data_IF_938316114373
#
_entry.id   IF_938316114373
#
_cell.length_a   1.000
_cell.length_b   1.000
_cell.length_c   1.000
_cell.angle_alpha   90.00
_cell.angle_beta   90.00
_cell.angle_gamma   90.00
#
_symmetry.space_group_name_H-M   'P 1'
#
loop_
_entity.id
_entity.type
_entity.pdbx_description
1 polymer ?
#
# COMPACT_ATOMS: atom_id res chain seq x y z
N UNK A 1 -15.89 1.38 13.55
CA UNK A 1 -15.49 -0.12 12.57
C UNK A 1 -15.29 -0.78 13.28
N UNK A 2 -13.72 -0.43 14.35
CA UNK A 2 -12.70 -1.71 14.65
C UNK A 2 -13.65 -2.21 16.17
N UNK A 3 -14.70 -1.84 16.45
CA UNK A 3 -15.33 -2.16 17.49
C UNK A 3 -16.55 -3.83 16.81
N UNK A 4 -16.34 -4.03 15.53
CA UNK A 4 -17.33 -4.79 15.04
C UNK A 4 -16.08 -5.59 14.38
N UNK A 5 -15.14 -5.55 14.41
CA UNK A 5 -14.10 -6.18 14.14
C UNK A 5 -13.86 -7.35 14.50
N UNK A 6 -13.49 -8.47 13.92
CA UNK A 6 -12.84 -9.66 14.85
C UNK A 6 -11.30 -9.94 14.58
N UNK A 7 -10.79 -9.46 15.61
CA UNK A 7 -9.25 -9.19 15.34
C UNK A 7 -8.25 -11.20 15.68
N UNK A 8 -7.68 -10.98 14.77
CA UNK A 8 -7.09 -12.65 14.69
C UNK A 8 -6.11 -12.56 16.30
N UNK A 9 -5.77 -13.73 16.15
CA UNK A 9 -5.17 -14.31 17.29
C UNK A 9 -3.82 -14.25 17.02
N UNK A 10 -2.63 -13.91 17.85
CA UNK A 10 -1.39 -13.24 17.42
C UNK A 10 -0.86 -14.73 17.75
N UNK A 11 -0.16 -15.12 16.93
CA UNK A 11 0.72 -16.61 16.87
C UNK A 11 2.15 -16.39 17.29
N UNK A 12 2.55 -14.75 16.91
CA UNK A 12 3.83 -14.43 17.51
C UNK A 12 3.87 -13.02 18.21
N UNK A 13 5.01 -12.87 18.48
CA UNK A 13 5.16 -11.41 18.92
C UNK A 13 5.16 -10.53 17.74
N UNK A 14 5.83 -10.58 16.39
CA UNK A 14 5.24 -9.44 15.44
C UNK A 14 3.72 -9.36 14.80
N UNK A 15 2.96 -10.01 15.43
CA UNK A 15 1.98 -10.35 15.42
C UNK A 15 0.97 -9.54 16.31
N UNK A 16 1.07 -9.55 17.69
CA UNK A 16 1.03 -7.98 18.61
C UNK A 16 1.56 -6.73 18.72
N UNK A 17 2.72 -6.59 17.40
CA UNK A 17 3.21 -5.45 16.78
C UNK A 17 1.90 -4.35 15.97
N UNK A 18 1.56 -5.35 14.73
CA UNK A 18 0.69 -4.98 13.86
C UNK A 18 -0.64 -4.57 14.20
N UNK A 19 -0.93 -6.07 15.42
CA UNK A 19 -2.21 -5.27 16.03
C UNK A 19 -2.55 -4.14 16.62
N UNK A 20 -0.90 -3.80 17.77
CA UNK A 20 -0.97 -2.56 18.44
C UNK A 20 -1.06 -1.60 17.22
N UNK A 21 -0.13 -1.64 16.30
CA UNK A 21 0.24 -0.36 15.48
C UNK A 21 -1.12 0.13 15.52
N UNK A 22 -1.71 -0.82 14.19
CA UNK A 22 -3.45 -0.99 13.55
C UNK A 22 -4.42 -0.27 14.91
N UNK A 23 -4.10 -0.44 16.07
CA UNK A 23 -5.10 -0.13 16.79
C UNK A 23 -4.40 1.63 17.20
N UNK A 24 -3.52 1.87 17.53
CA UNK A 24 -2.99 3.18 18.33
C UNK A 24 -2.71 4.41 17.09
N UNK A 25 -1.77 3.76 15.90
CA UNK A 25 -0.99 4.41 14.68
C UNK A 25 -1.99 4.56 13.63
N UNK A 26 -3.05 4.44 13.45
CA UNK A 26 -3.71 4.19 12.35
C UNK A 26 -3.92 2.78 11.53
N UNK A 27 -2.49 2.39 11.59
CA UNK A 27 -1.91 1.18 10.22
C UNK A 27 -1.01 0.68 10.86
N UNK A 28 -0.49 -0.70 10.11
CA UNK A 28 0.71 -1.11 10.46
C UNK A 28 1.66 -1.13 8.80
N UNK A 29 2.70 -1.15 8.81
CA UNK A 29 3.79 -0.83 7.63
C UNK A 29 4.43 -2.16 7.16
N UNK A 30 4.80 -3.21 6.42
CA UNK A 30 5.59 -4.45 6.59
C UNK A 30 6.30 -4.05 5.14
N UNK A 31 7.02 -4.06 5.40
CA UNK A 31 7.93 -4.30 4.73
C UNK A 31 9.19 -5.41 4.13
N UNK A 32 9.01 -5.63 2.70
CA UNK A 32 9.97 -6.66 2.35
C UNK A 32 11.30 -6.31 1.46
N UNK A 33 11.99 -5.77 2.07
CA UNK A 33 13.30 -5.22 1.28
C UNK A 33 14.27 -6.68 0.29
N UNK A 34 13.79 -7.76 0.92
CA UNK A 34 14.37 -9.22 0.21
C UNK A 34 14.23 -9.69 -1.10
N UNK A 35 12.65 -8.42 -1.22
CA UNK A 35 12.00 -8.76 -2.56
C UNK A 35 12.56 -8.36 -4.09
N UNK A 36 12.18 -8.64 -5.08
CA UNK A 36 13.29 -8.28 -6.56
C UNK A 36 12.12 -7.57 -7.34
N UNK A 37 11.74 -6.84 -7.27
CA UNK A 37 11.99 -5.32 -6.60
C UNK A 37 11.21 -5.51 -5.52
N UNK A 38 12.06 -4.46 -4.29
CA UNK A 38 11.84 -4.73 -2.85
C UNK A 38 10.29 -4.15 -2.80
N UNK A 39 9.69 -4.20 -1.58
CA UNK A 39 8.09 -3.56 -1.66
C UNK A 39 7.93 -3.21 -0.28
N UNK A 40 6.86 -2.38 -0.35
CA UNK A 40 6.00 -2.47 1.39
C UNK A 40 4.73 -2.40 1.44
N UNK A 41 4.07 -2.32 2.16
CA UNK A 41 1.94 -2.57 2.34
C UNK A 41 1.61 -2.16 3.63
N UNK A 42 0.49 -1.54 3.30
CA UNK A 42 0.06 -0.94 4.87
C UNK A 42 -1.17 -2.17 5.24
N UNK A 43 -1.06 -2.51 6.34
CA UNK A 43 -2.49 -3.32 6.99
C UNK A 43 -3.34 -2.03 7.78
N UNK A 44 -4.49 -2.08 7.69
CA UNK A 44 -5.52 -1.54 8.93
C UNK A 44 -5.63 -0.45 8.14
N UNK A 45 -5.91 0.42 7.19
CA UNK A 45 -5.94 1.17 7.03
C UNK A 45 -7.87 1.16 6.07
N UNK A 46 -8.02 -0.46 5.93
CA UNK A 46 -9.38 -0.66 5.25
C UNK A 46 -10.01 -0.70 6.48
N UNK A 47 -9.83 -1.10 7.75
CA UNK A 47 -10.18 -1.35 9.63
C UNK A 47 -10.67 0.04 10.18
N UNK A 48 -10.14 0.79 9.47
CA UNK A 48 -9.54 2.10 10.40
C UNK A 48 -10.31 3.31 9.36
N UNK A 49 -10.29 2.95 8.40
CA UNK A 49 -10.66 4.67 7.61
C UNK A 49 -11.81 4.16 6.60
N UNK A 50 -12.00 2.68 6.51
CA UNK A 50 -12.57 2.29 4.98
C UNK A 50 -11.74 2.27 3.71
N UNK A 51 -10.76 2.71 3.73
CA UNK A 51 -9.70 3.21 2.41
C UNK A 51 -8.93 1.57 2.28
N UNK A 52 -8.79 1.82 1.02
CA UNK A 52 -7.99 0.58 0.49
C UNK A 52 -6.40 0.50 0.98
N UNK A 53 -6.07 -0.88 1.56
CA UNK A 53 -5.08 -0.83 1.84
C UNK A 53 -3.89 -0.21 0.51
N UNK A 54 -2.75 -0.19 1.03
CA UNK A 54 -1.77 0.61 0.14
C UNK A 54 -0.81 -0.76 -0.07
N UNK A 55 0.02 -0.77 -1.58
CA UNK A 55 1.48 -1.26 -1.34
C UNK A 55 2.09 -0.33 -2.06
N UNK A 56 3.39 -0.58 -2.09
CA UNK A 56 4.32 0.49 -3.01
C UNK A 56 5.24 -0.32 -3.16
N UNK A 57 6.22 -0.34 -4.47
CA UNK A 57 7.47 -1.09 -5.04
C UNK A 57 8.91 0.06 -5.41
N UNK A 58 9.82 -1.15 -5.78
CA UNK A 58 10.93 -0.10 -5.69
C UNK A 58 11.74 1.09 -5.65
N UNK A 59 10.99 1.07 -3.85
CA UNK A 59 11.64 2.12 -3.00
C UNK A 59 12.16 1.34 -1.25
N UNK A 60 13.06 2.46 -1.29
CA UNK A 60 13.89 1.22 -0.07
C UNK A 60 12.53 1.43 0.69
N UNK A 61 12.31 0.28 2.54
CA UNK A 61 11.82 0.04 3.20
C UNK A 61 11.17 1.66 4.48
N UNK A 62 12.32 2.16 4.30
CA UNK A 62 12.42 3.70 5.15
C UNK A 62 11.35 4.69 4.03
N UNK A 63 11.58 4.67 2.62
CA UNK A 63 11.17 5.68 1.40
C UNK A 63 9.21 5.35 1.52
N UNK A 64 9.40 3.90 1.35
CA UNK A 64 7.77 3.48 1.34
C UNK A 64 7.01 3.67 2.50
N UNK A 65 7.56 3.20 3.52
CA UNK A 65 7.30 3.44 5.15
C UNK A 65 6.42 4.89 5.12
N UNK A 66 7.94 6.40 4.74
CA UNK A 66 7.43 7.40 4.83
C UNK A 66 6.35 7.86 4.17
N UNK A 67 6.27 7.31 2.53
CA UNK A 67 5.40 7.40 1.54
C UNK A 67 3.81 6.76 2.36
N UNK A 68 3.70 5.66 2.62
CA UNK A 68 2.78 5.42 3.02
C UNK A 68 2.00 6.17 4.47
N UNK A 69 3.17 6.28 5.86
CA UNK A 69 2.72 6.98 5.96
C UNK A 69 2.06 8.42 5.95
N UNK A 70 2.84 9.28 5.05
CA UNK A 70 2.19 10.74 4.86
C UNK A 70 0.95 9.93 3.99
N UNK A 71 0.41 9.17 2.86
CA UNK A 71 -1.32 8.77 2.80
C UNK A 71 -1.99 8.35 3.61
N UNK A 72 -1.65 8.01 4.79
CA UNK A 72 -2.60 7.48 5.92
C UNK A 72 -2.86 8.94 6.44
N UNK A 73 -1.78 9.64 6.94
CA UNK A 73 -2.44 11.05 7.55
C UNK A 73 -3.12 11.94 6.96
N UNK A 74 -3.22 11.69 5.38
CA UNK A 74 -4.11 12.23 4.46
C UNK A 74 -5.43 11.51 4.16
N UNK A 75 -5.64 9.88 4.62
CA UNK A 75 -6.81 9.14 4.85
C UNK A 75 -7.16 9.86 6.09
N UNK A 76 -6.48 9.71 6.90
CA UNK A 76 -7.13 10.14 8.73
C UNK A 76 -8.10 11.39 8.60
N UNK A 77 -7.47 12.42 7.80
CA UNK A 77 -8.20 13.71 7.81
C UNK A 77 -9.13 13.83 6.82
N UNK A 78 -9.72 12.55 6.13
CA UNK A 78 -10.84 12.28 5.60
C UNK A 78 -10.73 12.26 4.32
N UNK A 79 -9.52 12.70 3.42
CA UNK A 79 -9.08 12.22 2.12
C UNK A 79 -9.22 10.55 1.79
N UNK A 80 -9.67 10.28 0.23
CA UNK A 80 -9.83 9.30 -0.19
C UNK A 80 -8.87 8.95 -1.47
N UNK A 81 -8.60 7.65 -2.11
CA UNK A 81 -7.52 7.72 -3.27
C UNK A 81 -8.10 7.01 -3.80
N UNK A 82 -8.82 6.85 -5.20
CA UNK A 82 -9.22 5.71 -6.06
C UNK A 82 -8.55 5.30 -7.28
N UNK A 83 -8.73 4.03 -7.76
CA UNK A 83 -8.40 3.49 -9.20
C UNK A 83 -7.63 5.10 -10.06
N UNK A 84 -7.12 5.28 -10.75
CA UNK A 84 -6.41 6.31 -11.77
C UNK A 84 -6.20 7.67 -10.78
N UNK A 85 -6.65 7.76 -9.80
CA UNK A 85 -6.16 8.80 -9.04
C UNK A 85 -4.61 9.53 -9.14
N UNK A 86 -4.31 10.64 -9.11
CA UNK A 86 -2.98 11.18 -9.19
C UNK A 86 -3.01 12.62 -8.74
N UNK A 87 -2.14 12.06 -7.30
CA UNK A 87 -1.98 13.15 -6.82
C UNK A 87 -0.99 14.10 -6.63
N UNK A 88 -0.75 15.22 -6.32
CA UNK A 88 0.41 16.71 -7.27
C UNK A 88 0.47 17.31 -5.75
N UNK A 89 -0.03 16.87 -4.28
CA UNK A 89 0.23 17.65 -3.24
C UNK A 89 1.11 16.92 -2.28
N UNK A 90 1.41 15.94 -2.52
CA UNK A 90 2.38 14.95 -1.38
C UNK A 90 3.69 15.01 -1.18
N UNK A 91 4.38 15.38 -2.37
CA UNK A 91 5.99 15.17 -2.79
C UNK A 91 6.09 16.62 -2.88
N UNK A 92 7.29 16.80 -2.41
CA UNK A 92 8.07 18.42 -2.75
C UNK A 92 8.36 18.38 -4.15
N UNK A 93 8.81 19.54 -5.33
CA UNK A 93 9.65 19.22 -6.53
C UNK A 93 8.22 19.01 -7.33
N UNK A 94 7.12 19.09 -7.56
CA UNK A 94 6.31 18.70 -8.24
C UNK A 94 6.09 17.73 -8.71
N UNK A 95 6.78 16.17 -7.76
CA UNK A 95 6.79 14.52 -8.02
C UNK A 95 5.10 14.31 -7.43
N UNK A 96 4.55 13.66 -8.64
CA UNK A 96 3.36 13.02 -8.21
C UNK A 96 3.12 11.98 -7.92
N UNK A 97 2.01 10.98 -7.02
CA UNK A 97 1.91 9.69 -7.46
C UNK A 97 0.20 9.33 -7.78
N UNK A 98 0.51 8.13 -8.23
CA UNK A 98 -0.45 7.52 -9.18
C UNK A 98 -0.82 6.49 -8.10
N UNK A 99 -2.38 6.08 -8.44
CA UNK A 99 -3.28 5.13 -7.79
C UNK A 99 -3.62 4.13 -8.82
N UNK A 100 -2.92 2.88 -8.78
CA UNK A 100 -3.94 1.82 -9.24
C UNK A 100 -4.29 0.64 -9.06
N UNK A 101 -6.02 0.12 -8.88
CA UNK A 101 -6.13 -0.53 -8.13
C UNK A 101 -5.42 -2.03 -8.34
N UNK A 102 -5.49 -2.89 -7.36
CA UNK A 102 -4.48 -4.12 -7.24
C UNK A 102 -5.63 -5.40 -7.33
N UNK A 103 -5.68 -6.07 -8.29
CA UNK A 103 -6.45 -7.06 -8.90
C UNK A 103 -6.25 -8.11 -7.63
N UNK A 104 -7.83 -8.77 -6.68
CA UNK A 104 -7.54 -10.08 -6.10
C UNK A 104 -6.54 -11.24 -6.01
N UNK A 105 -6.17 -11.71 -7.65
CA UNK A 105 -4.68 -12.57 -8.35
C UNK A 105 -3.78 -12.10 -7.98
N UNK A 106 -3.60 -10.84 -7.49
CA UNK A 106 -1.87 -11.22 -7.28
C UNK A 106 -2.44 -10.75 -5.55
N UNK A 107 -2.84 -10.87 -4.51
CA UNK A 107 -2.80 -10.65 -3.56
C UNK A 107 -2.10 -11.93 -2.72
N UNK A 108 -2.39 -13.19 -3.15
CA UNK A 108 -1.72 -14.37 -2.69
C UNK A 108 0.00 -14.29 -2.37
N UNK A 109 0.40 -13.69 -3.87
CA UNK A 109 1.91 -13.24 -3.82
C UNK A 109 2.39 -12.56 -2.95
N UNK A 110 1.79 -11.13 -2.54
CA UNK A 110 2.16 -10.23 -1.82
C UNK A 110 1.34 -9.80 -0.81
N UNK A 111 0.78 -10.21 0.17
CA UNK A 111 -0.16 -9.49 1.06
C UNK A 111 -0.44 -10.51 1.84
N UNK A 112 0.63 -11.61 1.93
CA UNK A 112 0.33 -13.06 2.97
C UNK A 112 -0.38 -12.19 4.65
N UNK A 113 0.17 -11.23 4.60
CA UNK A 113 0.05 -10.72 6.34
C UNK A 113 -1.20 -10.18 6.19
N UNK A 114 -1.47 -9.36 5.42
CA UNK A 114 -2.73 -8.40 5.13
C UNK A 114 -4.16 -9.64 5.38
N UNK A 115 -3.82 -10.25 4.41
CA UNK A 115 -4.86 -11.55 4.23
C UNK A 115 -4.92 -12.46 5.77
N UNK A 116 -3.68 -12.78 6.41
CA UNK A 116 -4.06 -13.07 7.95
C UNK A 116 -4.76 -12.28 8.85
N UNK A 117 -4.20 -11.00 8.87
CA UNK A 117 -4.81 -10.02 9.16
C UNK A 117 -6.89 -9.82 9.05
N UNK A 118 -6.85 -9.60 7.49
CA UNK A 118 -8.16 -9.92 7.64
C UNK A 118 -9.14 -11.16 7.45
N UNK A 119 -8.47 -12.34 7.56
CA UNK A 119 -9.27 -13.49 7.65
C UNK A 119 -10.35 -13.88 7.87
N UNK A 120 -10.63 -13.07 9.30
CA UNK A 120 -12.05 -13.10 10.02
C UNK A 120 -13.19 -12.03 9.06
N UNK A 121 -12.39 -11.28 8.35
CA UNK A 121 -13.99 -10.09 8.13
C UNK A 121 -14.68 -10.98 6.98
N UNK A 122 -15.77 -10.41 7.15
CA UNK A 122 -16.96 -10.58 6.60
C UNK A 122 -16.58 -10.03 4.75
N UNK A 123 -16.06 -8.83 4.88
CA UNK A 123 -15.96 -8.41 3.49
C UNK A 123 -14.31 -8.35 3.37
N UNK A 124 -14.02 -8.75 2.03
CA UNK A 124 -12.53 -8.81 1.23
C UNK A 124 -12.41 -6.90 1.45
N UNK A 125 -10.51 -6.80 1.74
CA UNK A 125 -10.32 -5.40 2.24
C UNK A 125 -9.94 -5.42 0.31
N UNK A 126 -9.91 -4.09 0.08
CA UNK A 126 -9.39 -4.06 -1.52
C UNK A 126 -7.71 -3.08 -1.31
N UNK A 127 -7.35 -3.01 -2.09
CA UNK A 127 -5.91 -2.49 -1.85
C UNK A 127 -5.73 -1.84 -3.28
N UNK A 128 -4.84 -0.55 -3.12
CA UNK A 128 -4.14 -0.10 -4.28
C UNK A 128 -2.85 0.29 -4.48
N UNK A 129 -2.44 0.20 -5.44
CA UNK A 129 -0.56 0.06 -5.59
C UNK A 129 -0.43 1.68 -5.70
N UNK A 130 0.45 2.36 -4.89
CA UNK A 130 1.02 3.39 -4.56
C UNK A 130 2.15 3.47 -5.89
N UNK A 131 2.11 4.48 -7.07
CA UNK A 131 3.17 4.28 -8.37
C UNK A 131 3.47 5.49 -8.01
N UNK A 132 5.28 5.42 -8.18
CA UNK A 132 6.23 7.01 -8.43
C UNK A 132 6.85 7.13 -9.64
N UNK A 133 6.80 8.22 -9.87
CA UNK A 133 7.49 9.40 -11.11
C UNK A 133 9.00 8.68 -10.87
N UNK A 134 9.26 8.57 -11.97
CA UNK A 134 11.07 8.77 -12.62
C UNK A 134 11.45 10.51 -12.27
N UNK A 135 12.63 10.27 -12.73
CA UNK A 135 13.58 12.04 -12.22
C UNK A 135 12.78 13.18 -12.95
N UNK A 136 12.12 12.67 -14.22
CA UNK A 136 12.37 13.33 -15.47
C UNK A 136 10.31 13.68 -14.79
N UNK A 137 9.46 13.66 -14.17
CA UNK A 137 8.51 13.40 -13.72
C UNK A 137 7.48 12.78 -14.72
N UNK A 138 8.20 11.42 -15.07
CA UNK A 138 7.12 10.25 -15.83
C UNK A 138 6.59 9.38 -15.41
N UNK A 139 5.64 8.50 -15.21
CA UNK A 139 5.08 7.83 -14.68
C UNK A 139 5.69 6.58 -15.22
N UNK A 140 5.53 5.31 -15.04
CA UNK A 140 5.85 3.61 -15.54
C UNK A 140 5.16 3.53 -17.00
N UNK A 141 3.93 4.14 -17.28
CA UNK A 141 2.94 4.20 -18.43
C UNK A 141 3.07 5.54 -19.29
N UNK A 142 3.58 5.99 -18.84
CA UNK A 142 4.35 7.08 -19.88
C UNK A 142 5.29 6.78 -20.90
N UNK A 143 4.99 7.42 -21.94
CA UNK A 143 6.35 7.22 -22.91
C UNK A 143 6.79 7.93 -22.41
N UNK A 144 8.39 7.11 -22.61
CA UNK A 144 9.69 8.04 -22.33
C UNK A 144 9.96 7.85 -20.68
N UNK A 145 9.39 7.33 -20.13
CA UNK A 145 9.55 6.63 -19.00
C UNK A 145 11.10 5.93 -18.59
N UNK A 146 11.93 6.08 -17.76
CA UNK A 146 13.10 5.40 -17.59
C UNK A 146 12.86 3.88 -17.50
N UNK A 147 13.55 3.29 -18.10
CA UNK A 147 13.70 1.90 -18.31
C UNK A 147 13.86 0.97 -16.73
N UNK A 148 14.27 1.72 -15.95
CA UNK A 148 14.60 0.98 -14.40
C UNK A 148 13.95 1.56 -13.73
N UNK A 149 13.09 2.88 -13.88
CA UNK A 149 12.02 2.94 -12.81
C UNK A 149 10.80 1.83 -13.39
N UNK A 150 10.22 1.94 -14.42
CA UNK A 150 9.49 0.81 -14.93
C UNK A 150 9.79 -0.81 -14.46
N UNK A 151 10.91 -0.70 -14.68
CA UNK A 151 11.36 -2.67 -14.04
C UNK A 151 11.50 -2.79 -12.64
N UNK A 152 11.54 -1.31 -11.67
CA UNK A 152 11.40 -1.39 -10.18
C UNK A 152 9.88 -1.20 -9.76
N UNK A 153 9.00 -1.02 -10.39
CA UNK A 153 7.47 -1.15 -10.37
C UNK A 153 6.79 -1.53 -11.03
N UNK A 154 6.54 -2.98 -11.03
CA UNK A 154 5.61 -3.94 -11.60
C UNK A 154 3.97 -3.86 -11.43
N UNK A 155 3.76 -3.38 -12.60
CA UNK A 155 2.13 -2.40 -12.18
C UNK A 155 1.09 -3.78 -12.15
N UNK A 156 0.45 -3.94 -10.99
CA UNK A 156 -0.41 -5.25 -10.96
C UNK A 156 -1.78 -5.47 -11.18
N UNK A 157 -2.05 -3.80 -11.73
CA UNK A 157 -3.27 -3.67 -12.58
C UNK A 157 -3.18 -4.76 -13.93
N UNK A 158 -2.17 -5.35 -14.28
CA UNK A 158 -2.44 -6.07 -15.35
C UNK A 158 -2.26 -7.19 -15.80
N UNK A 159 -2.20 -7.81 -14.02
CA UNK A 159 -2.17 -8.97 -13.75
C UNK A 159 -3.46 -10.08 -13.79
N UNK A 160 -3.72 -10.09 -15.41
CA UNK A 160 -4.67 -10.61 -15.62
C UNK A 160 -4.29 -12.21 -15.48
N UNK A 161 -5.69 -13.33 -14.96
CA UNK A 161 -4.89 -14.57 -14.93
C UNK A 161 -5.09 -14.82 -16.33
#
# INVERSE_FOLDING_TARGET
MQDQFDWPEPEHEADKVILRNVRNLGCHIVGIPGANPPFAFSIGLYLNYGHPELIMFGQSSENASAIINLIRDRVASGQKFADGDISDDMLENGYKLGFLEVPFAAYPEYLGTAIWFYWKSRLAFSCLQVVWQDVDHRFPWEAECSSAVIGEQPLLKNKVS
#
